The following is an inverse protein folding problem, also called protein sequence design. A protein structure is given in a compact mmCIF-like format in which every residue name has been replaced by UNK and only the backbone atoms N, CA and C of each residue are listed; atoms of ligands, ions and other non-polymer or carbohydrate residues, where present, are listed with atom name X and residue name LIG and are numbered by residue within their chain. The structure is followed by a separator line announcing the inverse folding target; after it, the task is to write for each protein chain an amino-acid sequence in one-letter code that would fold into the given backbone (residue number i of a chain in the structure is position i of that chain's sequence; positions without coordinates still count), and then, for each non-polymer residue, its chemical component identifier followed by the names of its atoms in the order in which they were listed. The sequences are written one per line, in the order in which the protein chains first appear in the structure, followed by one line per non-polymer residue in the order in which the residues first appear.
data_IF_350654898389
#
_entry.id   IF_350654898389
#
_cell.length_a   1.000
_cell.length_b   1.000
_cell.length_c   1.000
_cell.angle_alpha   90.00
_cell.angle_beta   90.00
_cell.angle_gamma   90.00
#
_symmetry.space_group_name_H-M   'P 1'
#
loop_
_entity.id
_entity.type
_entity.pdbx_description
1 polymer ?
#
# COMPACT_ATOMS: atom_id res chain seq x y z
N UNK A 1 -12.82 4.35 2.48
CA UNK A 1 -11.80 3.16 2.44
C UNK A 1 -10.92 3.60 4.02
N UNK A 2 -10.72 2.48 4.55
CA UNK A 2 -10.05 2.85 6.24
C UNK A 2 -8.75 2.49 6.56
N UNK A 3 -8.03 2.57 5.68
CA UNK A 3 -6.05 2.14 5.47
C UNK A 3 -5.86 2.46 7.27
N UNK A 4 -6.07 4.23 6.98
CA UNK A 4 -5.36 5.24 8.13
C UNK A 4 -5.50 4.58 9.69
N UNK A 5 -7.25 4.09 9.33
CA UNK A 5 -7.92 3.55 10.62
C UNK A 5 -7.46 2.82 10.94
N UNK A 6 -7.43 1.42 9.93
CA UNK A 6 -6.80 -0.29 10.57
C UNK A 6 -5.42 -0.12 10.97
N UNK A 7 -4.67 0.90 10.19
CA UNK A 7 -3.17 0.95 10.76
C UNK A 7 -3.15 1.61 12.45
N UNK A 8 -4.23 2.91 12.68
CA UNK A 8 -3.64 2.96 13.84
C UNK A 8 -4.91 2.25 14.88
N UNK A 9 -5.94 1.01 14.48
CA UNK A 9 -6.26 -0.19 15.47
C UNK A 9 -5.11 -0.80 15.97
N UNK A 10 -4.25 -1.34 14.65
CA UNK A 10 -3.39 -2.45 14.51
C UNK A 10 -2.00 -1.91 15.49
N UNK A 11 -1.74 -0.62 15.54
CA UNK A 11 -0.85 0.32 16.50
C UNK A 11 -1.57 0.41 18.10
N UNK A 12 -2.61 0.48 17.84
CA UNK A 12 -3.61 0.32 19.33
C UNK A 12 -3.21 -1.27 19.98
N UNK A 13 -3.72 -1.64 19.18
CA UNK A 13 -3.52 -3.70 19.37
C UNK A 13 -1.95 -3.55 20.04
N UNK A 14 -1.50 -3.43 19.01
CA UNK A 14 0.14 -3.82 19.31
C UNK A 14 0.93 -2.98 20.94
N UNK A 15 0.01 -1.58 20.80
CA UNK A 15 0.06 -1.24 22.18
C UNK A 15 -0.32 -1.54 23.48
N UNK A 16 -1.35 -2.93 23.34
CA UNK A 16 -1.94 -3.60 24.58
C UNK A 16 -3.56 -2.50 25.11
N UNK A 17 -3.32 -1.52 24.09
CA UNK A 17 -4.83 -0.60 24.53
C UNK A 17 -6.08 -1.67 23.92
N UNK A 18 -6.99 -1.24 24.66
CA UNK A 18 -8.79 -2.33 24.76
C UNK A 18 -8.67 -1.97 22.80
N UNK A 19 -8.68 -2.88 22.27
CA UNK A 19 -9.47 -2.57 20.62
C UNK A 19 -10.98 -3.96 20.74
N UNK A 20 -12.20 -3.66 20.45
CA UNK A 20 -12.86 -4.51 20.61
C UNK A 20 -12.97 -5.45 19.28
N UNK A 21 -13.05 -7.04 19.38
CA UNK A 21 -12.65 -7.50 18.22
C UNK A 21 -13.63 -7.31 17.20
N UNK A 22 -15.18 -7.53 17.70
CA UNK A 22 -15.93 -6.58 16.54
C UNK A 22 -15.35 -5.73 15.45
N UNK A 23 -14.66 -4.74 15.92
CA UNK A 23 -14.42 -3.90 15.18
C UNK A 23 -13.64 -4.25 13.83
N UNK A 24 -12.73 -5.42 13.73
CA UNK A 24 -12.04 -6.30 12.84
C UNK A 24 -13.65 -6.80 11.96
N UNK A 25 -14.44 -7.32 12.80
CA UNK A 25 -15.57 -8.19 11.68
C UNK A 25 -16.61 -6.92 11.22
N UNK A 26 -16.63 -5.34 11.76
CA UNK A 26 -16.96 -4.75 10.92
C UNK A 26 -16.50 -3.89 9.99
N UNK A 27 -14.86 -4.50 9.88
CA UNK A 27 -14.02 -3.90 8.63
C UNK A 27 -14.32 -4.67 7.48
N UNK A 28 -14.02 -6.42 8.00
CA UNK A 28 -14.23 -7.36 6.95
C UNK A 28 -15.87 -6.88 6.12
N UNK A 29 -17.10 -6.66 7.29
CA UNK A 29 -18.31 -6.36 6.53
C UNK A 29 -17.99 -5.34 5.31
N UNK A 30 -17.88 -4.09 5.77
CA UNK A 30 -17.00 -3.09 4.96
C UNK A 30 -16.62 -3.41 4.09
N UNK A 31 -15.33 -3.99 4.01
CA UNK A 31 -14.54 -4.45 3.13
C UNK A 31 -15.56 -5.58 1.63
N UNK A 32 -16.47 -5.99 2.39
CA UNK A 32 -17.57 -7.07 1.54
C UNK A 32 -18.39 -5.92 0.93
N UNK A 33 -18.85 -4.71 1.45
CA UNK A 33 -19.66 -4.09 0.64
C UNK A 33 -19.06 -2.68 -0.28
N UNK A 34 -17.71 -2.89 -0.21
CA UNK A 34 -17.07 -2.09 -1.38
C UNK A 34 -16.48 -3.00 -2.22
N UNK A 35 -15.85 -3.82 -2.04
CA UNK A 35 -15.69 -5.03 -3.52
C UNK A 35 -16.17 -5.37 -4.49
N UNK A 36 -15.36 -5.12 -5.58
CA UNK A 36 -16.34 -5.01 -6.76
C UNK A 36 -16.84 -6.76 -7.08
N UNK A 37 -17.61 -6.69 -7.86
CA UNK A 37 -18.63 -8.23 -7.94
C UNK A 37 -17.42 -8.72 -8.51
N UNK A 38 -16.95 -8.68 -9.23
CA UNK A 38 -16.00 -9.87 -9.80
C UNK A 38 -14.71 -10.16 -8.86
N UNK A 39 -14.67 -9.46 -7.42
CA UNK A 39 -13.40 -9.66 -6.38
C UNK A 39 -12.09 -9.47 -7.33
N UNK A 40 -12.33 -8.04 -8.01
CA UNK A 40 -10.97 -7.57 -8.77
C UNK A 40 -10.20 -6.38 -7.58
N UNK A 41 -11.17 -6.00 -6.66
CA UNK A 41 -10.35 -5.09 -6.27
C UNK A 41 -11.41 -4.56 -5.08
N UNK A 42 -11.07 -3.19 -4.62
CA UNK A 42 -11.97 -2.40 -3.87
C UNK A 42 -12.18 -0.91 -4.14
N UNK A 43 -13.65 0.01 -4.06
CA UNK A 43 -13.62 1.08 -4.17
C UNK A 43 -13.71 1.86 -2.62
N UNK A 44 -13.95 2.85 -2.70
CA UNK A 44 -13.65 4.42 -1.61
C UNK A 44 -14.26 3.40 -0.39
N UNK A 45 -16.07 3.89 -0.99
CA UNK A 45 -17.00 3.82 -0.37
C UNK A 45 -18.35 3.57 -1.10
N UNK A 46 -17.97 2.73 -1.80
CA UNK A 46 -19.09 2.62 -2.98
C UNK A 46 -18.21 1.18 -3.99
N UNK A 47 -18.38 0.26 -4.69
CA UNK A 47 -18.36 -0.67 -5.79
C UNK A 47 -17.45 0.17 -6.64
N UNK A 48 -16.49 0.81 -6.86
CA UNK A 48 -15.84 1.54 -7.88
C UNK A 48 -14.04 1.37 -7.46
N UNK A 49 -13.83 0.03 -7.90
CA UNK A 49 -12.71 -0.21 -7.06
C UNK A 49 -11.64 0.73 -8.04
N UNK A 50 -10.30 0.79 -7.67
CA UNK A 50 -9.58 1.43 -8.33
C UNK A 50 -8.00 1.14 -8.03
N UNK A 51 -6.85 0.95 -7.95
CA UNK A 51 -5.31 0.26 -8.00
C UNK A 51 -5.19 0.62 -6.53
N UNK A 52 -4.91 2.13 -6.11
CA UNK A 52 -4.83 2.60 -4.98
C UNK A 52 -5.76 2.24 -3.49
N UNK A 53 -6.92 1.84 -3.89
CA UNK A 53 -8.16 1.62 -3.54
C UNK A 53 -8.46 0.00 -2.86
N UNK A 54 -8.09 -0.89 -3.55
CA UNK A 54 -7.77 -2.27 -3.83
C UNK A 54 -6.11 -2.37 -2.83
N UNK A 55 -5.50 -1.79 -3.38
CA UNK A 55 -4.30 -2.28 -2.57
C UNK A 55 -3.89 -1.98 -0.91
N UNK A 56 -4.82 -1.08 -0.46
CA UNK A 56 -5.08 -1.01 1.07
C UNK A 56 -5.91 -2.18 1.40
N UNK A 57 -7.06 -2.38 0.49
CA UNK A 57 -8.21 -3.75 0.85
C UNK A 57 -7.50 -4.95 0.94
N UNK A 58 -6.43 -5.25 0.11
CA UNK A 58 -5.77 -6.58 0.07
C UNK A 58 -5.34 -6.09 1.37
N UNK A 59 -4.10 -5.40 1.71
CA UNK A 59 -3.48 -4.95 2.71
C UNK A 59 -4.64 -5.24 4.51
N UNK A 60 -5.54 -4.52 4.40
CA UNK A 60 -6.59 -5.23 5.32
C UNK A 60 -7.09 -6.39 5.33
N UNK A 61 -7.26 -6.94 4.30
CA UNK A 61 -7.77 -8.55 4.15
C UNK A 61 -6.38 -9.23 4.39
N UNK A 62 -4.92 -8.93 4.12
CA UNK A 62 -4.04 -9.64 5.08
C UNK A 62 -3.53 -9.79 6.41
N UNK A 63 -4.27 -8.54 7.49
CA UNK A 63 -4.41 -8.61 8.64
C UNK A 63 -5.77 -8.99 8.93
N UNK A 64 -7.00 -9.70 8.41
CA UNK A 64 -8.06 -10.00 8.57
C UNK A 64 -8.34 -11.49 8.16
N UNK A 65 -6.63 -12.38 8.24
CA UNK A 65 -6.37 -13.32 7.91
C UNK A 65 -6.58 -14.05 6.64
N UNK A 66 -5.97 -13.48 5.77
CA UNK A 66 -6.00 -13.83 4.06
C UNK A 66 -4.99 -13.88 4.01
N UNK A 67 -4.38 -15.04 4.03
CA UNK A 67 -2.98 -15.63 3.95
C UNK A 67 -3.00 -16.07 2.35
N UNK A 68 -1.23 -16.41 1.84
CA UNK A 68 -0.61 -16.10 0.36
C UNK A 68 -1.39 -17.42 -0.43
N UNK A 69 -1.98 -18.36 0.48
CA UNK A 69 -2.85 -19.09 -0.26
C UNK A 69 -4.45 -19.00 -0.87
N UNK A 70 -4.84 -17.38 -0.19
CA UNK A 70 -6.50 -17.01 -0.57
C UNK A 70 -6.68 -16.88 -1.71
N UNK A 71 -7.66 -17.25 -2.30
CA UNK A 71 -7.81 -17.29 -4.02
C UNK A 71 -8.19 -15.79 -4.41
N UNK A 72 -8.66 -15.51 -3.22
CA UNK A 72 -9.11 -13.78 -3.35
C UNK A 72 -7.92 -12.68 -2.98
N UNK A 73 -6.78 -13.22 -2.32
CA UNK A 73 -5.53 -12.61 -2.40
C UNK A 73 -4.89 -12.71 -3.61
N UNK A 74 -4.72 -13.84 -4.04
CA UNK A 74 -4.01 -14.04 -5.90
C UNK A 74 -4.49 -13.65 -6.44
N UNK A 75 -6.24 -13.47 -6.70
CA UNK A 75 -6.74 -13.19 -8.22
C UNK A 75 -6.50 -11.58 -7.94
N UNK A 76 -6.35 -11.06 -6.90
CA UNK A 76 -7.03 -9.35 -6.77
C UNK A 76 -5.24 -9.14 -6.73
N UNK A 77 -4.10 -9.59 -6.52
CA UNK A 77 -2.90 -9.22 -7.03
C UNK A 77 -2.45 -9.66 -7.90
N UNK A 78 -2.47 -10.39 -9.00
CA UNK A 78 -2.10 -10.98 -10.29
C UNK A 78 -3.34 -9.70 -10.60
N UNK A 79 -4.15 -8.78 -10.54
CA UNK A 79 -4.70 -8.04 -11.26
C UNK A 79 -4.62 -6.91 -11.32
N UNK A 80 -3.40 -6.60 -9.98
CA UNK A 80 -3.05 -5.39 -9.48
C UNK A 80 -1.52 -5.15 -9.77
N UNK A 81 -1.16 -6.32 -10.78
CA UNK A 81 -0.12 -6.63 -11.16
C UNK A 81 -0.09 -6.51 -12.55
N UNK A 82 -1.22 -6.31 -13.28
CA UNK A 82 -0.82 -6.01 -14.85
C UNK A 82 -0.60 -4.71 -14.92
N UNK A 83 0.48 -4.79 -16.00
CA UNK A 83 1.46 -3.34 -16.64
C UNK A 83 0.13 -1.91 -16.78
N UNK A 84 -0.97 -2.22 -16.45
CA UNK A 84 -1.55 -1.02 -16.76
C UNK A 84 -2.00 -0.55 -15.68
N UNK A 85 -1.96 -1.21 -14.28
CA UNK A 85 -2.07 -0.62 -12.90
C UNK A 85 -0.95 -0.14 -12.42
N UNK A 86 0.08 -0.05 -12.76
CA UNK A 86 1.19 -0.23 -12.42
C UNK A 86 1.56 1.50 -12.45
N UNK A 87 1.93 2.56 -11.64
CA UNK A 87 2.76 3.68 -11.59
C UNK A 87 3.58 4.11 -12.37
N UNK A 88 2.85 5.40 -13.46
CA UNK A 88 3.64 5.74 -14.22
C UNK A 88 4.75 7.13 -13.86
N UNK A 89 5.87 7.86 -14.57
CA UNK A 89 6.42 8.96 -14.39
C UNK A 89 5.34 10.19 -14.43
N UNK A 90 4.55 10.16 -15.17
CA UNK A 90 3.16 11.01 -15.43
C UNK A 90 1.96 10.85 -14.52
N UNK A 91 1.66 9.82 -13.49
CA UNK A 91 0.83 9.43 -12.54
C UNK A 91 1.66 8.91 -11.69
N UNK A 92 2.55 9.09 -10.86
CA UNK A 92 3.51 8.41 -9.97
C UNK A 92 2.91 7.74 -9.07
N UNK A 93 1.66 8.45 -8.17
CA UNK A 93 0.80 7.99 -7.38
C UNK A 93 1.44 7.27 -6.47
N UNK A 94 1.95 7.91 -5.17
CA UNK A 94 3.24 7.70 -4.46
C UNK A 94 2.36 6.85 -3.12
N UNK A 95 0.85 7.10 -3.17
CA UNK A 95 -0.10 6.57 -2.47
C UNK A 95 -0.46 5.20 -2.69
N UNK A 96 -0.50 4.64 -3.65
CA UNK A 96 -0.70 3.29 -4.65
C UNK A 96 0.98 2.88 -3.96
N UNK A 97 2.02 3.56 -4.34
CA UNK A 97 3.43 2.77 -4.30
C UNK A 97 3.56 2.44 -2.62
N UNK A 98 3.10 3.24 -1.73
CA UNK A 98 3.67 2.76 -0.48
C UNK A 98 2.28 1.55 0.27
N UNK A 99 0.80 1.20 -0.57
CA UNK A 99 0.01 0.00 0.30
C UNK A 99 1.05 -1.05 -0.53
N UNK A 100 0.58 -0.97 -1.69
CA UNK A 100 1.01 -1.99 -2.73
C UNK A 100 2.52 -2.27 -2.17
N UNK A 101 3.46 -2.16 -2.38
CA UNK A 101 4.80 -2.13 -1.80
C UNK A 101 4.62 -3.17 -0.68
N UNK A 102 3.50 -2.62 0.30
CA UNK A 102 3.82 -3.63 1.87
C UNK A 102 2.97 -5.27 1.55
N UNK A 103 1.96 -4.73 0.63
CA UNK A 103 1.56 -6.26 0.17
C UNK A 103 2.08 -6.86 -0.43
N UNK A 104 2.44 -6.62 -1.89
CA UNK A 104 3.79 -7.33 -2.20
C UNK A 104 4.75 -7.75 -1.38
N UNK A 105 5.27 -7.25 -0.27
CA UNK A 105 6.72 -7.39 0.46
C UNK A 105 5.84 -8.75 1.56
N UNK A 106 4.31 -8.30 1.80
CA UNK A 106 4.54 -9.86 2.85
C UNK A 106 4.04 -10.92 1.93
N UNK A 107 3.84 -10.81 0.40
CA UNK A 107 3.49 -12.14 0.16
C UNK A 107 4.67 -12.87 -0.29
N UNK A 108 6.07 -12.01 -0.52
CA UNK A 108 7.46 -12.21 -1.15
C UNK A 108 7.11 -12.39 -2.46
N UNK A 109 8.75 -13.58 -2.97
CA UNK A 109 8.56 -14.07 -4.15
C UNK A 109 8.08 -13.42 -5.37
N UNK A 110 7.75 -14.28 -6.64
CA UNK A 110 7.78 -13.34 -7.86
C UNK A 110 6.45 -11.56 -7.56
N UNK A 111 6.04 -11.83 -6.83
CA UNK A 111 5.09 -10.68 -6.60
C UNK A 111 5.94 -9.29 -6.12
N UNK A 112 6.92 -9.62 -4.83
CA UNK A 112 7.63 -8.75 -4.08
C UNK A 112 8.56 -8.29 -5.79
N UNK A 113 9.14 -9.34 -6.49
CA UNK A 113 10.04 -9.07 -7.15
C UNK A 113 10.12 -8.08 -8.34
N UNK A 114 8.32 -8.50 -8.87
CA UNK A 114 8.05 -7.75 -9.96
C UNK A 114 7.86 -6.25 -9.39
N UNK A 115 7.05 -6.28 -8.65
CA UNK A 115 6.59 -4.85 -8.21
C UNK A 115 7.89 -3.99 -7.88
N UNK A 116 8.74 -4.77 -7.06
CA UNK A 116 9.57 -3.60 -6.36
C UNK A 116 10.79 -2.99 -7.23
N UNK A 117 11.01 -3.90 -7.96
CA UNK A 117 12.40 -3.61 -9.03
C UNK A 117 11.34 -2.60 -9.60
N UNK A 118 10.31 -2.50 -10.36
CA UNK A 118 10.00 -1.52 -11.38
C UNK A 118 9.43 -0.07 -10.41
N UNK A 119 8.77 -0.32 -9.07
CA UNK A 119 8.62 0.88 -8.45
C UNK A 119 10.45 1.81 -7.68
N UNK A 120 11.39 0.59 -7.53
CA UNK A 120 12.69 1.13 -6.53
C UNK A 120 13.24 1.53 -7.79
N UNK A 121 13.17 1.16 -8.71
CA UNK A 121 14.25 1.86 -9.90
C UNK A 121 13.45 3.25 -10.61
N UNK A 122 12.20 3.34 -10.46
CA UNK A 122 11.19 4.81 -11.06
C UNK A 122 11.77 5.78 -9.82
N UNK A 123 11.64 5.18 -8.26
CA UNK A 123 11.88 6.51 -7.45
C UNK A 123 13.06 7.00 -7.31
N UNK A 124 14.21 6.29 -7.50
CA UNK A 124 15.52 6.15 -7.45
C UNK A 124 16.35 7.01 -8.76
N UNK A 125 15.20 6.63 -9.80
CA UNK A 125 15.54 7.86 -11.02
C UNK A 125 14.86 9.32 -10.83
N UNK A 126 13.58 9.14 -9.98
CA UNK A 126 12.84 10.51 -9.93
C UNK A 126 12.90 11.10 -8.95
N UNK A 127 14.21 11.24 -7.81
CA UNK A 127 14.52 11.49 -6.95
C UNK A 127 15.57 12.68 -7.26
N UNK A 128 14.85 13.97 -6.79
CA UNK A 128 15.46 15.36 -7.07
C UNK A 128 16.80 15.75 -6.70
N UNK A 129 18.14 15.35 -7.85
CA UNK A 129 19.32 15.75 -7.74
C UNK A 129 19.69 17.19 -7.43
N UNK A 130 19.03 17.99 -7.33
CA UNK A 130 19.26 19.27 -6.55
C UNK A 130 19.87 20.69 -7.58
N UNK A 131 19.83 19.51 -9.07
CA UNK A 131 20.09 20.79 -10.05
C UNK A 131 19.83 21.92 -10.45
N UNK A 132 18.52 22.33 -10.10
CA UNK A 132 17.72 23.93 -10.28
C UNK A 132 18.42 24.49 -9.06
N UNK A 133 19.34 25.01 -9.27
CA UNK A 133 19.59 26.22 -8.51
C UNK A 133 18.55 26.77 -7.19
N UNK A 134 17.35 27.43 -8.31
CA UNK A 134 16.57 27.98 -7.15
C UNK A 134 15.95 27.25 -6.18
N UNK A 135 16.17 25.97 -6.55
CA UNK A 135 15.17 24.69 -5.41
C UNK A 135 16.28 24.08 -4.64
N UNK A 136 17.85 24.10 -4.83
CA UNK A 136 18.67 23.25 -4.21
C UNK A 136 18.16 22.34 -3.03
N UNK A 137 17.26 23.01 -2.17
CA UNK A 137 16.48 22.61 -0.76
C UNK A 137 16.09 21.19 -1.17
N UNK A 138 15.44 20.75 -2.31
CA UNK A 138 14.64 19.85 -2.64
C UNK A 138 15.62 18.39 -3.25
N UNK A 139 16.79 18.59 -3.21
CA UNK A 139 17.35 17.38 -3.31
C UNK A 139 17.45 16.26 -2.29
N UNK A 140 17.41 15.08 -3.14
CA UNK A 140 16.67 13.89 -1.92
C UNK A 140 15.32 13.71 -2.04
N UNK A 141 14.49 14.86 -2.35
CA UNK A 141 13.08 14.78 -2.47
C UNK A 141 12.48 14.08 -3.81
N UNK A 142 11.17 13.61 -3.68
CA UNK A 142 10.40 13.50 -4.60
C UNK A 142 9.19 14.95 -4.72
N UNK A 143 9.11 15.11 -6.37
CA UNK A 143 8.15 16.08 -6.68
C UNK A 143 7.00 15.92 -6.72
N UNK A 144 5.76 16.69 -5.95
CA UNK A 144 4.61 15.76 -5.99
C UNK A 144 3.46 16.30 -7.19
N UNK A 145 4.65 16.97 -8.70
CA UNK A 145 3.31 17.58 -9.47
C UNK A 145 2.98 16.25 -10.30
N UNK A 146 3.36 15.36 -10.49
CA UNK A 146 2.89 14.01 -11.36
C UNK A 146 2.06 13.77 -10.33
N UNK A 147 1.77 13.49 -9.03
CA UNK A 147 1.19 13.01 -8.09
C UNK A 147 -0.32 13.37 -7.96
N UNK A 148 -1.32 12.15 -8.10
CA UNK A 148 -2.47 12.91 -8.38
C UNK A 148 -2.98 12.90 -6.76
N UNK A 149 -2.12 12.98 -5.51
CA UNK A 149 -2.27 13.56 -4.85
C UNK A 149 -1.74 14.82 -3.84
N UNK A 150 -0.45 14.96 -4.74
CA UNK A 150 0.40 15.86 -4.67
C UNK A 150 -0.28 17.14 -4.22
N UNK A 151 -1.05 17.60 -5.12
CA UNK A 151 -1.89 18.66 -4.44
C UNK A 151 -2.45 19.32 -2.75
N UNK A 152 -2.52 18.39 -2.59
CA UNK A 152 -3.22 17.97 -0.97
C UNK A 152 -2.03 17.33 -0.26
N UNK A 153 -1.30 16.81 -0.12
CA UNK A 153 0.05 16.58 0.55
C UNK A 153 1.27 16.85 0.25
N UNK A 154 1.26 17.68 -1.01
CA UNK A 154 3.05 18.19 -1.36
C UNK A 154 3.90 17.18 -1.33
N UNK A 155 5.12 18.01 -1.41
CA UNK A 155 6.29 17.79 -1.51
C UNK A 155 6.74 16.53 -0.24
N UNK A 156 6.75 16.91 0.61
CA UNK A 156 6.88 15.98 2.22
C UNK A 156 5.82 15.27 2.14
N UNK A 157 4.83 14.79 1.90
CA UNK A 157 3.85 13.74 1.67
C UNK A 157 4.11 12.55 0.67
N UNK A 158 4.37 12.96 -0.78
CA UNK A 158 4.98 12.40 -1.86
C UNK A 158 6.82 11.87 -1.29
N UNK A 159 7.11 12.78 -0.33
CA UNK A 159 8.59 12.31 -0.08
C UNK A 159 8.83 10.88 0.70
N UNK A 160 7.76 11.44 2.16
CA UNK A 160 7.62 10.55 3.04
C UNK A 160 7.36 8.76 2.63
N UNK A 161 6.33 8.96 1.63
CA UNK A 161 5.92 7.95 1.37
C UNK A 161 6.68 7.09 0.06
N UNK A 162 7.53 7.81 -0.31
CA UNK A 162 8.62 7.21 -1.77
C UNK A 162 9.88 6.70 -0.71
N UNK A 163 10.37 7.69 0.91
CA UNK A 163 11.15 6.63 1.29
C UNK A 163 10.80 5.46 1.96
N UNK A 164 9.52 5.54 2.43
CA UNK A 164 8.89 4.49 3.67
C UNK A 164 8.91 3.24 2.12
N UNK A 165 8.15 3.54 1.03
CA UNK A 165 8.25 2.33 -0.03
C UNK A 165 9.94 1.79 -0.41
N UNK A 166 10.75 2.74 -0.39
CA UNK A 166 12.14 2.47 0.00
C UNK A 166 12.58 1.91 0.81
N UNK A 167 12.12 1.93 2.24
CA UNK A 167 12.66 1.26 3.43
C UNK A 167 11.79 0.08 3.61
N UNK A 168 11.28 -0.43 2.37
CA UNK A 168 10.26 -2.11 2.69
C UNK A 168 10.85 -3.20 3.41
N UNK A 169 12.53 -3.04 3.02
CA UNK A 169 13.05 -4.58 3.31
C UNK A 169 13.60 -4.35 5.03
N UNK A 170 13.28 -2.74 5.63
CA UNK A 170 14.13 -2.92 6.61
C UNK A 170 13.03 -2.94 7.82
N UNK A 171 11.59 -2.29 7.61
CA UNK A 171 11.00 -2.11 8.17
C UNK A 171 9.42 -2.93 8.38
N UNK A 172 9.11 -3.24 6.94
CA UNK A 172 7.90 -4.52 6.61
C UNK A 172 8.51 -6.14 7.07
N UNK A 173 8.39 -6.30 8.07
CA UNK A 173 8.74 -8.29 8.84
C UNK A 173 7.72 -8.51 7.65
N UNK A 174 7.97 -9.51 6.78
CA UNK A 174 7.38 -10.46 6.29
C UNK A 174 6.03 -10.80 6.74
N UNK A 175 4.90 -10.60 6.62
CA UNK A 175 3.51 -10.82 7.72
C UNK A 175 3.61 -12.89 8.21
N UNK A 176 4.28 -13.31 6.77
CA UNK A 176 4.56 -14.82 6.51
C UNK A 176 5.36 -15.01 7.08
N UNK A 177 6.36 -16.61 7.63
CA UNK A 177 7.63 -16.98 8.29
C UNK A 177 8.31 -16.17 9.13
N UNK A 178 7.59 -15.64 9.65
CA UNK A 178 8.81 -15.02 10.77
C UNK A 178 7.80 -14.63 12.10
N UNK A 179 6.53 -15.45 12.48
CA UNK A 179 6.07 -15.47 13.72
C UNK A 179 4.51 -15.58 13.67
N UNK A 180 3.82 -15.61 14.16
CA UNK A 180 1.90 -16.11 14.28
C UNK A 180 1.33 -14.40 13.75
N UNK A 181 0.34 -14.50 13.10
CA UNK A 181 -0.17 -13.25 12.38
C UNK A 181 -0.88 -12.85 13.92
N UNK A 182 -1.66 -11.46 13.93
CA UNK A 182 -2.21 -10.49 15.14
C UNK A 182 -3.06 -11.28 15.65
N UNK A 183 -3.64 -12.70 14.64
CA UNK A 183 -4.98 -12.60 14.74
C UNK A 183 -5.14 -14.33 15.42
N UNK A 184 -3.99 -14.61 15.66
CA UNK A 184 -3.41 -16.38 15.99
C UNK A 184 -3.44 -16.37 17.31
N UNK A 185 -4.40 -16.92 18.32
CA UNK A 185 -3.90 -16.76 19.62
C UNK A 185 -3.07 -18.02 19.62
#
# INVERSE_FOLDING_TARGET
MSGWQFTALKAAAYAKLAVPAETFNYLSTFLDSVADTGGLGYGYNARNAAPATSAVGILCREFLSWGPGHPGLKKEIDHLLQPGNYPKKENLNTYLMFYMTQVAHHLGGDYWEKWNNSVRDMLIELQDKGDDPKHAHQKGSWSPKTDPWGKQGGRLMTTSLALISLEAYYYHVPLYGYGKSVLED
#
